data_IF_865435170676
#
_entry.id   IF_865435170676
#
_cell.length_a   1.000
_cell.length_b   1.000
_cell.length_c   1.000
_cell.angle_alpha   90.00
_cell.angle_beta   90.00
_cell.angle_gamma   90.00
#
_symmetry.space_group_name_H-M   'P 1'
#
loop_
_entity.id
_entity.type
_entity.pdbx_description
1 polymer ?
#
# COMPACT_ATOMS: atom_id res chain seq x y z
N UNK A 1 -11.06 2.78 19.11
CA UNK A 1 -10.26 2.11 17.90
C UNK A 1 -10.41 2.90 17.08
N UNK A 2 -9.10 2.28 15.86
CA UNK A 2 -8.96 3.07 14.67
C UNK A 2 -8.83 1.37 13.90
N UNK A 3 -9.15 1.60 12.95
CA UNK A 3 -9.37 0.33 11.61
C UNK A 3 -8.79 0.71 10.49
N UNK A 4 -6.64 0.07 10.39
CA UNK A 4 -6.02 0.89 9.67
C UNK A 4 -6.85 0.61 8.17
N UNK A 5 -6.07 1.53 7.53
CA UNK A 5 -6.81 1.15 6.06
C UNK A 5 -5.43 0.35 5.04
N UNK A 6 -5.03 -0.62 5.58
CA UNK A 6 -4.09 -1.56 5.03
C UNK A 6 -4.68 -3.13 5.50
N UNK A 7 -4.29 -4.19 4.23
CA UNK A 7 -4.59 -5.44 4.82
C UNK A 7 -3.62 -6.34 5.28
N UNK A 8 -4.11 -7.11 6.10
CA UNK A 8 -2.91 -8.36 6.46
C UNK A 8 -3.77 -9.58 5.69
N UNK A 9 -3.41 -9.82 4.20
CA UNK A 9 -4.32 -10.79 3.88
C UNK A 9 -3.42 -12.24 3.61
N UNK A 10 -2.49 -11.89 4.36
CA UNK A 10 -1.03 -13.36 4.41
C UNK A 10 -1.91 -14.46 5.58
N UNK A 11 -1.63 -15.69 5.76
CA UNK A 11 -1.85 -16.60 6.63
C UNK A 11 -0.35 -16.80 7.60
N UNK A 12 -1.31 -17.92 8.50
CA UNK A 12 0.33 -18.28 9.34
C UNK A 12 0.54 -17.74 9.84
N UNK A 13 2.03 -18.75 9.70
CA UNK A 13 3.36 -17.62 10.35
C UNK A 13 3.78 -16.32 9.84
N UNK A 14 3.26 -16.28 8.20
CA UNK A 14 3.58 -14.98 7.91
C UNK A 14 2.82 -14.38 8.46
N UNK A 15 1.31 -14.15 8.54
CA UNK A 15 -0.09 -12.88 9.33
C UNK A 15 1.12 -12.71 10.63
N UNK A 16 1.65 -13.39 11.61
CA UNK A 16 2.50 -13.64 12.82
C UNK A 16 3.17 -12.50 12.70
N UNK A 17 4.25 -12.54 11.52
CA UNK A 17 5.35 -11.50 11.31
C UNK A 17 4.87 -10.19 10.68
N UNK A 18 3.77 -10.24 10.14
CA UNK A 18 3.37 -8.81 9.30
C UNK A 18 2.70 -8.13 10.56
N UNK A 19 2.05 -8.92 11.60
CA UNK A 19 1.08 -8.02 12.59
C UNK A 19 2.69 -7.77 13.55
N UNK A 20 3.57 -8.66 14.05
CA UNK A 20 4.66 -8.03 14.49
C UNK A 20 5.44 -6.49 13.96
N UNK A 21 5.59 -6.60 13.25
CA UNK A 21 5.58 -5.69 12.12
C UNK A 21 4.95 -4.87 12.66
N UNK A 22 3.52 -4.89 12.35
CA UNK A 22 3.19 -3.62 11.97
C UNK A 22 3.17 -2.94 13.52
N UNK A 23 2.99 -3.99 15.08
CA UNK A 23 3.19 -3.30 16.35
C UNK A 23 4.26 -2.62 16.10
N UNK A 24 5.67 -2.98 15.56
CA UNK A 24 6.89 -1.99 15.64
C UNK A 24 6.32 -0.77 15.19
N UNK A 25 5.61 -1.15 13.97
CA UNK A 25 5.37 0.36 13.24
C UNK A 25 4.10 1.46 14.30
N UNK A 26 2.99 0.28 14.48
CA UNK A 26 2.14 1.54 15.51
C UNK A 26 3.46 1.76 17.14
N UNK A 27 3.69 1.30 17.78
CA UNK A 27 4.70 1.51 18.83
C UNK A 27 5.77 2.93 18.36
N UNK A 28 6.46 3.05 16.84
CA UNK A 28 7.06 4.28 16.35
C UNK A 28 5.95 5.28 16.42
N UNK A 29 4.81 5.25 16.06
CA UNK A 29 3.98 6.30 16.14
C UNK A 29 3.37 6.86 16.98
N UNK A 30 2.78 5.62 17.97
CA UNK A 30 2.17 6.63 19.56
C UNK A 30 3.05 6.70 20.33
N UNK A 31 4.53 5.51 20.67
CA UNK A 31 4.90 5.46 21.46
C UNK A 31 5.63 6.19 22.72
N UNK A 32 5.51 7.52 21.99
CA UNK A 32 5.78 8.85 22.95
C UNK A 32 4.50 9.26 23.59
N UNK A 33 3.13 9.19 23.01
CA UNK A 33 2.18 9.69 23.70
C UNK A 33 1.47 9.05 25.07
N UNK A 34 1.12 9.51 25.76
CA UNK A 34 0.54 9.10 26.75
C UNK A 34 -1.08 8.10 26.94
N UNK A 35 -0.19 7.20 26.23
CA UNK A 35 -1.55 5.61 25.88
C UNK A 35 -1.07 4.68 25.74
N UNK A 36 -2.21 3.31 25.87
CA UNK A 36 -1.85 2.11 26.02
C UNK A 36 -2.72 1.74 24.90
N UNK A 37 -2.43 0.59 24.07
CA UNK A 37 -2.89 0.25 22.60
C UNK A 37 -2.31 -1.35 22.07
N UNK A 38 -3.27 -1.48 21.18
CA UNK A 38 -3.36 -3.35 21.43
C UNK A 38 -3.86 -3.42 20.13
N UNK A 39 -3.06 -4.10 19.02
CA UNK A 39 -3.08 -4.17 17.83
C UNK A 39 -3.47 -5.88 17.61
N UNK A 40 -4.71 -5.88 17.00
CA UNK A 40 -5.89 -6.65 16.66
C UNK A 40 -6.01 -6.96 15.38
N UNK A 41 -6.85 -7.82 14.96
CA UNK A 41 -7.16 -8.08 13.17
C UNK A 41 -8.63 -8.65 13.08
N UNK A 42 -9.13 -7.79 12.38
CA UNK A 42 -10.42 -8.26 11.98
C UNK A 42 -10.71 -9.48 11.02
N UNK A 43 -11.93 -9.61 10.61
CA UNK A 43 -12.48 -10.78 9.85
C UNK A 43 -12.28 -10.29 8.41
N UNK A 44 -12.30 -9.38 8.08
CA UNK A 44 -12.35 -8.68 6.97
C UNK A 44 -10.73 -8.49 6.19
N UNK A 45 -9.70 -9.09 7.44
CA UNK A 45 -8.03 -9.06 7.22
C UNK A 45 -7.92 -7.28 7.78
N UNK A 46 -8.18 -6.32 8.02
CA UNK A 46 -8.05 -5.36 8.10
C UNK A 46 -7.37 -4.83 9.86
N UNK A 47 -6.41 -4.69 10.13
CA UNK A 47 -5.79 -4.28 11.73
C UNK A 47 -6.35 -3.70 11.93
N UNK A 48 -7.02 -3.67 13.70
CA UNK A 48 -7.81 -2.91 14.71
C UNK A 48 -6.61 -2.54 15.52
N UNK A 49 -6.62 -1.20 15.84
CA UNK A 49 -5.86 -0.34 16.94
C UNK A 49 -6.64 0.14 18.17
N UNK A 50 -6.91 -0.34 18.58
CA UNK A 50 -7.84 0.08 20.40
C UNK A 50 -6.63 0.88 20.72
N UNK A 51 -7.05 1.68 21.49
CA UNK A 51 -5.92 3.10 22.17
C UNK A 51 -7.02 3.88 22.95
N UNK A 52 -6.12 3.68 24.25
CA UNK A 52 -6.71 4.21 25.68
C UNK A 52 -5.91 4.58 26.53
N UNK A 53 -6.18 6.33 26.73
CA UNK A 53 -5.05 7.06 27.70
C UNK A 53 -5.37 8.45 27.83
N UNK A 54 -4.26 9.59 28.06
CA UNK A 54 -4.84 11.26 27.98
C UNK A 54 -4.77 11.33 26.24
N UNK A 55 -3.75 10.87 26.04
CA UNK A 55 -3.09 11.68 24.71
C UNK A 55 -4.53 10.32 23.29
N UNK A 56 -5.36 9.62 23.87
CA UNK A 56 -6.13 8.74 22.93
C UNK A 56 -6.55 9.58 22.04
N UNK A 57 -7.14 10.74 21.98
CA UNK A 57 -7.62 11.45 20.49
C UNK A 57 -6.64 12.09 19.71
N UNK A 58 -5.33 12.03 20.24
CA UNK A 58 -3.94 12.45 19.46
C UNK A 58 -2.94 11.22 18.61
N UNK A 59 -3.48 10.31 19.11
CA UNK A 59 -2.93 8.96 19.14
C UNK A 59 -3.83 8.09 17.70
N UNK A 60 -5.13 8.40 18.03
CA UNK A 60 -6.10 7.96 17.07
C UNK A 60 -5.95 9.03 15.55
N UNK A 61 -5.75 9.95 15.93
CA UNK A 61 -4.92 11.09 14.64
C UNK A 61 -3.84 10.81 13.73
N UNK A 62 -3.31 10.55 14.75
CA UNK A 62 -1.68 10.10 14.27
C UNK A 62 -1.97 8.56 13.43
N UNK A 63 -2.50 8.08 14.15
CA UNK A 63 -2.99 6.34 12.62
C UNK A 63 -3.66 6.87 11.85
N UNK A 64 -4.53 7.49 11.99
CA UNK A 64 -5.46 7.85 10.83
C UNK A 64 -4.62 8.84 9.73
N UNK A 65 -3.87 9.41 9.74
CA UNK A 65 -2.72 10.49 8.94
C UNK A 65 -1.66 9.34 8.38
N UNK A 66 -1.75 8.39 9.05
CA UNK A 66 -0.50 7.53 8.79
C UNK A 66 -0.54 6.65 7.69
N UNK A 67 -2.06 5.47 8.15
CA UNK A 67 -2.35 4.50 7.51
C UNK A 67 -3.90 4.69 6.81
N UNK A 68 -4.57 6.16 6.85
CA UNK A 68 -6.11 6.21 6.60
C UNK A 68 -6.66 5.23 7.90
N UNK A 69 -8.19 5.13 7.31
CA UNK A 69 -8.99 4.09 8.27
C UNK A 69 -10.30 3.92 7.22
N UNK A 70 -10.07 2.86 7.66
CA UNK A 70 -11.42 1.61 7.12
C UNK A 70 -13.36 2.52 8.03
N UNK A 71 -13.43 2.91 7.19
CA UNK A 71 -15.26 3.30 7.67
C UNK A 71 -16.11 2.78 7.54
N UNK A 72 -17.47 2.22 8.55
CA UNK A 72 -18.51 2.26 8.08
C UNK A 72 -19.45 3.29 7.34
N UNK A 73 -18.88 4.53 7.18
CA UNK A 73 -20.10 5.51 6.33
C UNK A 73 -19.13 6.34 5.43
N UNK A 74 -19.63 6.34 4.20
CA UNK A 74 -18.44 7.30 3.35
C UNK A 74 -19.01 8.61 2.87
N UNK A 75 -18.41 9.90 2.97
CA UNK A 75 -18.93 11.29 3.10
C UNK A 75 -18.49 12.12 1.48
N UNK A 76 -19.48 12.16 0.87
CA UNK A 76 -19.05 12.60 -0.73
C UNK A 76 -18.78 13.39 -1.07
N UNK A 77 -17.40 13.57 -1.62
CA UNK A 77 -15.92 14.41 -1.68
C UNK A 77 -14.98 14.02 -1.03
N UNK A 78 -14.92 13.81 -0.01
CA UNK A 78 -14.05 13.85 1.22
C UNK A 78 -13.18 12.06 0.49
N UNK A 79 -11.98 12.20 0.81
CA UNK A 79 -10.61 11.08 0.51
C UNK A 79 -10.83 10.08 1.27
N UNK A 80 -10.86 8.46 0.85
CA UNK A 80 -10.44 7.59 1.64
C UNK A 80 -9.59 6.62 0.95
N UNK A 81 -9.18 5.82 1.77
CA UNK A 81 -8.32 4.19 1.25
C UNK A 81 -8.47 3.19 1.00
N UNK A 82 -8.45 2.80 -0.19
CA UNK A 82 -8.95 1.44 -0.40
C UNK A 82 -7.55 0.79 -0.60
N UNK A 83 -8.12 -1.04 -0.52
CA UNK A 83 -6.82 -1.71 -0.90
C UNK A 83 -6.99 -2.57 -2.49
N UNK A 84 -6.21 -2.37 -3.48
CA UNK A 84 -6.83 -2.73 -4.54
C UNK A 84 -6.66 -4.62 -4.45
N UNK A 85 -8.02 -4.50 -4.96
CA UNK A 85 -8.47 -5.77 -4.73
C UNK A 85 -8.47 -6.74 -6.17
N UNK A 86 -9.16 -5.83 -7.26
CA UNK A 86 -9.34 -6.55 -8.61
C UNK A 86 -9.21 -5.13 -9.91
N UNK A 87 -9.07 -5.50 -10.68
CA UNK A 87 -9.64 -4.76 -11.78
C UNK A 87 -9.90 -5.63 -13.31
N UNK A 88 -10.74 -5.03 -13.85
CA UNK A 88 -11.36 -5.45 -15.42
C UNK A 88 -11.62 -4.57 -16.46
N UNK A 89 -12.11 -4.62 -17.35
CA UNK A 89 -12.47 -3.79 -18.69
C UNK A 89 -13.18 -2.72 -18.01
N UNK A 90 -13.68 -2.19 -17.08
CA UNK A 90 -14.62 -1.42 -16.40
C UNK A 90 -13.88 -0.42 -15.08
N UNK A 91 -13.00 -1.28 -14.64
CA UNK A 91 -12.24 -0.26 -14.05
C UNK A 91 -10.96 -0.85 -12.90
N UNK A 92 -10.47 -0.26 -11.73
CA UNK A 92 -10.10 -0.73 -10.26
C UNK A 92 -11.30 -1.29 -9.17
N UNK A 93 -10.73 -1.96 -8.90
CA UNK A 93 -11.75 -2.45 -7.34
C UNK A 93 -11.51 -2.00 -5.97
N UNK A 94 -11.24 -0.99 -5.08
CA UNK A 94 -10.43 -0.98 -4.18
C UNK A 94 -11.91 -1.56 -2.71
N UNK A 95 -10.95 -2.45 -2.09
CA UNK A 95 -11.40 -2.98 -0.73
C UNK A 95 -11.26 -1.93 0.27
N UNK A 96 -12.64 -1.11 0.63
CA UNK A 96 -12.35 -0.08 1.78
C UNK A 96 -13.04 -0.44 2.41
N UNK A 97 -13.30 -1.39 2.96
CA UNK A 97 -14.18 -2.47 4.24
C UNK A 97 -15.34 -2.80 3.27
N UNK A 98 -16.10 -1.89 2.38
CA UNK A 98 -16.88 -2.40 1.13
C UNK A 98 -15.90 -2.26 -0.30
N UNK A 99 -16.67 -2.93 -1.07
CA UNK A 99 -16.36 -2.51 -2.81
C UNK A 99 -16.61 -1.55 -2.97
N UNK A 100 -15.06 -0.59 -3.94
CA UNK A 100 -14.96 0.41 -4.02
C UNK A 100 -14.52 0.74 -5.80
N UNK A 101 -15.59 0.32 -6.38
CA UNK A 101 -15.10 0.83 -8.19
C UNK A 101 -14.88 2.04 -8.35
N UNK A 102 -13.93 2.10 -8.91
CA UNK A 102 -13.27 3.15 -9.91
C UNK A 102 -12.95 3.09 -11.32
N UNK A 103 -14.38 3.49 -11.60
CA UNK A 103 -14.26 3.53 -13.16
C UNK A 103 -13.01 3.97 -14.26
N UNK A 104 -12.97 3.41 -15.59
CA UNK A 104 -11.53 3.46 -16.16
C UNK A 104 -11.54 4.67 -16.50
N UNK A 105 -12.65 5.37 -17.04
CA UNK A 105 -12.24 7.23 -16.95
C UNK A 105 -12.23 7.94 -16.12
N UNK A 106 -12.26 7.52 -14.75
CA UNK A 106 -12.14 8.36 -13.52
C UNK A 106 -10.99 7.65 -13.02
N UNK A 107 -9.89 6.98 -13.69
CA UNK A 107 -8.12 6.64 -13.12
C UNK A 107 -7.77 8.11 -13.42
N UNK A 108 -7.88 8.72 -14.51
CA UNK A 108 -7.02 9.75 -14.94
C UNK A 108 -5.64 9.38 -14.63
N UNK A 109 -5.24 8.48 -15.43
CA UNK A 109 -3.31 8.28 -15.40
C UNK A 109 -3.55 8.03 -16.96
N UNK A 110 -3.88 8.80 -17.95
CA UNK A 110 -3.77 8.55 -19.47
C UNK A 110 -4.53 7.54 -19.99
N UNK A 111 -4.05 7.19 -21.03
CA UNK A 111 -4.80 6.43 -21.93
C UNK A 111 -4.38 5.10 -21.68
N UNK A 112 -5.65 3.96 -21.86
CA UNK A 112 -5.32 2.81 -21.86
C UNK A 112 -5.92 1.79 -20.94
N UNK A 113 -6.69 0.57 -21.34
CA UNK A 113 -7.59 0.06 -20.39
C UNK A 113 -6.84 0.19 -18.75
N UNK A 114 -7.73 -0.83 -17.45
CA UNK A 114 -7.53 -0.75 -16.92
C UNK A 114 -6.12 -1.63 -16.41
N UNK A 115 -5.85 -2.75 -17.24
CA UNK A 115 -4.81 -3.32 -17.34
C UNK A 115 -3.37 -3.13 -17.34
N UNK A 116 -3.96 -2.09 -18.78
CA UNK A 116 -2.32 -1.47 -19.40
C UNK A 116 -1.98 -0.18 -17.87
N UNK A 117 -3.17 0.55 -17.68
CA UNK A 117 -2.59 1.48 -16.55
C UNK A 117 -2.00 0.86 -15.22
N UNK A 118 -2.62 -0.40 -15.05
CA UNK A 118 -2.13 -1.18 -14.00
C UNK A 118 -0.65 -1.55 -13.94
N UNK A 119 -0.14 -1.79 -15.59
CA UNK A 119 1.25 -2.82 -16.10
C UNK A 119 2.06 -1.32 -15.79
N UNK A 120 1.67 0.20 -16.05
CA UNK A 120 2.49 0.89 -16.38
C UNK A 120 3.13 1.90 -15.37
N UNK A 121 2.11 1.74 -14.22
CA UNK A 121 2.32 2.31 -13.21
C UNK A 121 2.93 1.49 -11.96
N UNK A 122 2.68 0.08 -12.54
CA UNK A 122 3.40 -1.18 -11.61
C UNK A 122 2.46 -1.05 -10.49
N UNK A 123 0.84 -1.16 -10.41
CA UNK A 123 -0.15 -1.66 -9.09
C UNK A 123 0.00 -2.98 -9.26
N UNK A 124 0.60 -3.76 -8.20
CA UNK A 124 0.66 -4.56 -7.33
C UNK A 124 -0.60 -4.75 -6.73
N UNK A 125 -1.28 -5.88 -7.18
CA UNK A 125 -2.52 -6.36 -6.27
C UNK A 125 -2.16 -6.31 -4.48
N UNK A 126 -3.36 -5.80 -3.75
CA UNK A 126 -3.42 -5.31 -2.65
C UNK A 126 -2.35 -3.95 -2.29
N UNK A 127 -2.02 -2.85 -3.51
CA UNK A 127 -1.47 -1.88 -3.31
C UNK A 127 -2.48 -0.67 -2.52
N UNK A 128 -2.65 -0.32 -1.28
CA UNK A 128 -3.19 0.57 -0.80
C UNK A 128 -3.63 2.31 -2.01
N UNK A 129 -4.38 2.37 -2.23
CA UNK A 129 -4.79 3.91 -2.98
C UNK A 129 -6.07 4.79 -2.65
N UNK A 130 -5.28 5.68 -2.73
CA UNK A 130 -6.77 6.71 -2.01
C UNK A 130 -7.91 7.16 -3.11
N UNK A 131 -9.03 7.59 -3.11
CA UNK A 131 -9.74 7.61 -3.51
C UNK A 131 -10.67 8.68 -3.08
N UNK A 132 -11.73 9.35 -3.92
CA UNK A 132 -12.68 10.50 -3.50
C UNK A 132 -14.21 9.53 -3.71
N UNK A 133 -14.84 9.69 -2.55
CA UNK A 133 -15.73 8.78 -2.59
C UNK A 133 -17.06 9.53 -3.22
N UNK A 134 -17.58 9.31 -4.03
CA UNK A 134 -19.20 9.96 -5.16
C UNK A 134 -19.71 9.19 -6.11
N UNK A 135 -20.43 9.70 -7.06
CA UNK A 135 -20.76 9.31 -7.93
C UNK A 135 -20.65 10.13 -9.21
N UNK A 136 -19.64 9.71 -10.14
CA UNK A 136 -19.27 8.51 -9.59
C UNK A 136 -17.62 8.92 -8.50
N UNK A 137 -17.04 7.49 -7.99
CA UNK A 137 -15.77 7.41 -7.51
C UNK A 137 -15.00 7.32 -8.51
N UNK A 138 -13.45 8.17 -7.92
CA UNK A 138 -12.51 8.20 -8.67
C UNK A 138 -11.08 8.61 -7.90
N UNK A 139 -9.83 8.13 -8.46
CA UNK A 139 -8.62 7.96 -7.77
C UNK A 139 -8.82 9.56 -7.20
N UNK A 140 -7.75 9.83 -5.80
CA UNK A 140 -8.10 10.57 -5.36
C UNK A 140 -6.87 11.64 -6.07
N UNK A 141 -7.01 13.21 -6.35
CA UNK A 141 -5.77 13.63 -6.92
C UNK A 141 -4.53 13.76 -6.46
N UNK A 142 -3.70 13.65 -5.02
CA UNK A 142 -2.59 13.32 -4.72
C UNK A 142 -2.24 12.01 -5.01
N UNK A 143 -3.38 11.08 -5.55
CA UNK A 143 -2.82 9.35 -5.70
C UNK A 143 -2.83 9.74 -7.05
N UNK A 144 -2.70 10.31 -8.12
CA UNK A 144 -2.39 10.34 -9.45
C UNK A 144 -1.32 11.36 -9.15
N UNK A 145 -1.10 12.28 -8.64
CA UNK A 145 -0.16 13.05 -8.66
C UNK A 145 1.13 11.58 -8.20
N UNK A 146 0.76 11.08 -7.17
CA UNK A 146 2.21 10.15 -6.84
C UNK A 146 2.13 9.06 -8.07
N UNK A 147 1.41 8.98 -8.44
CA UNK A 147 1.93 7.53 -9.94
C UNK A 147 2.11 8.45 -10.99
N UNK A 148 1.65 9.39 -11.47
CA UNK A 148 2.46 10.37 -12.47
C UNK A 148 4.08 10.51 -11.80
N UNK A 149 4.09 11.06 -10.19
CA UNK A 149 5.70 11.12 -9.99
C UNK A 149 6.35 9.72 -9.91
N UNK A 150 6.01 8.46 -10.03
CA UNK A 150 6.69 7.27 -9.71
C UNK A 150 7.16 7.30 -11.68
N UNK A 151 6.06 7.05 -12.37
CA UNK A 151 6.88 7.66 -13.96
C UNK A 151 7.34 8.17 -14.32
N UNK A 152 7.97 9.44 -13.73
CA UNK A 152 8.79 10.34 -14.12
C UNK A 152 9.98 10.48 -12.94
N UNK A 153 10.09 9.56 -11.80
CA UNK A 153 10.98 9.35 -11.10
C UNK A 153 12.18 8.30 -11.42
N UNK A 154 13.07 8.11 -10.28
CA UNK A 154 14.18 7.22 -10.62
C UNK A 154 12.69 5.69 -11.25
N UNK A 155 13.53 4.85 -11.47
CA UNK A 155 13.10 3.64 -11.98
C UNK A 155 12.25 2.38 -10.52
N UNK A 156 11.49 2.21 -10.55
CA UNK A 156 10.76 1.06 -9.66
C UNK A 156 10.32 -0.44 -9.63
N UNK A 157 10.41 -0.94 -8.81
CA UNK A 157 9.98 -2.50 -8.77
C UNK A 157 9.12 -2.25 -7.74
N UNK A 158 7.55 -2.51 -7.48
CA UNK A 158 6.93 -2.45 -6.82
C UNK A 158 6.40 -4.00 -6.68
N UNK A 159 6.31 -4.61 -5.10
CA UNK A 159 6.50 -5.66 -4.64
C UNK A 159 5.17 -6.33 -3.57
N UNK A 160 4.43 -6.84 -3.58
CA UNK A 160 3.34 -7.48 -2.55
C UNK A 160 3.73 -8.15 -1.84
N UNK A 161 2.78 -8.84 -0.42
CA UNK A 161 3.05 -10.30 0.18
C UNK A 161 4.53 -9.82 0.81
N UNK A 162 5.35 -9.46 1.24
CA UNK A 162 6.59 -9.24 1.45
C UNK A 162 6.61 -7.88 2.15
N UNK A 163 7.26 -8.38 3.57
CA UNK A 163 7.53 -6.88 4.08
C UNK A 163 8.60 -6.39 4.14
N UNK A 164 9.03 -5.02 4.76
CA UNK A 164 9.76 -4.13 4.06
C UNK A 164 11.39 -4.97 3.85
N UNK A 165 11.55 -5.82 5.62
CA UNK A 165 12.85 -6.18 5.80
C UNK A 165 12.97 -7.30 4.93
N UNK A 166 11.90 -8.34 4.45
CA UNK A 166 12.08 -9.47 3.63
C UNK A 166 12.48 -9.15 2.26
N UNK A 167 11.58 -7.84 1.65
CA UNK A 167 12.19 -7.36 0.48
C UNK A 167 13.63 -6.98 0.35
N UNK A 168 14.07 -5.94 1.69
CA UNK A 168 15.62 -5.73 1.80
C UNK A 168 16.39 -6.81 1.50
N UNK A 169 16.05 -7.73 2.31
CA UNK A 169 16.93 -8.97 2.56
C UNK A 169 17.06 -9.63 1.25
N UNK A 170 15.62 -9.57 0.25
CA UNK A 170 16.06 -10.39 -0.80
C UNK A 170 16.45 -9.53 -1.96
N UNK A 171 16.76 -8.33 -2.24
CA UNK A 171 17.88 -7.46 -3.21
C UNK A 171 19.01 -7.86 -2.68
N UNK A 172 19.36 -7.70 -1.20
CA UNK A 172 20.48 -8.29 -0.66
C UNK A 172 21.24 -9.24 -1.31
N UNK A 173 20.38 -10.20 -1.01
CA UNK A 173 20.52 -11.71 -1.46
C UNK A 173 20.81 -11.91 -2.91
N UNK A 174 20.10 -11.43 -3.42
CA UNK A 174 20.13 -11.37 -5.29
C UNK A 174 21.82 -10.34 -5.71
N UNK A 175 22.61 -9.44 -4.65
CA UNK A 175 23.43 -9.03 -4.97
C UNK A 175 23.50 -7.52 -5.52
N UNK A 176 22.22 -7.15 -5.23
CA UNK A 176 21.51 -5.73 -5.78
C UNK A 176 21.82 -4.66 -5.09
N UNK A 177 22.12 -4.90 -3.51
CA UNK A 177 22.28 -3.65 -2.11
C UNK A 177 22.92 -2.15 -2.55
N UNK A 178 23.39 -2.21 -4.09
CA UNK A 178 23.50 -0.73 -4.62
C UNK A 178 23.30 -0.48 -5.43
N UNK A 179 21.97 -1.21 -6.17
CA UNK A 179 21.22 -0.82 -7.45
C UNK A 179 20.05 -0.36 -6.96
N UNK A 180 19.77 -0.24 -5.51
CA UNK A 180 18.33 0.60 -5.34
C UNK A 180 18.96 1.83 -4.10
N UNK A 181 17.83 2.75 -4.21
CA UNK A 181 18.19 3.90 -3.14
C UNK A 181 17.80 3.91 -1.88
N UNK A 182 16.45 3.00 -1.76
CA UNK A 182 15.69 2.26 -0.42
C UNK A 182 15.02 1.49 -0.87
N UNK A 183 13.84 0.77 -0.23
CA UNK A 183 12.40 -0.08 -0.32
C UNK A 183 11.58 1.08 0.47
N UNK A 184 11.01 1.72 0.14
CA UNK A 184 9.79 2.52 0.35
C UNK A 184 9.10 1.17 1.26
N UNK A 185 7.96 1.89 1.91
CA UNK A 185 6.56 1.08 2.33
C UNK A 185 5.32 1.58 1.67
N UNK A 186 4.54 1.12 0.71
CA UNK A 186 3.43 1.28 0.02
C UNK A 186 1.95 0.98 1.60
N UNK A 187 2.29 -0.45 1.94
CA UNK A 187 1.43 -0.79 2.67
C UNK A 187 1.72 -2.13 3.99
N UNK A 188 1.54 -2.82 4.86
CA UNK A 188 1.50 -4.12 5.13
C UNK A 188 2.61 -4.44 4.97
N UNK A 189 2.08 -5.04 3.62
CA UNK A 189 3.01 -6.00 2.78
C UNK A 189 3.28 -5.75 1.16
N UNK A 190 3.33 -4.29 1.22
CA UNK A 190 3.22 -3.95 -0.45
C UNK A 190 4.42 -2.57 -0.78
N UNK A 191 5.23 -3.31 -1.02
CA UNK A 191 7.33 -2.14 -0.76
C UNK A 191 7.26 -1.75 -2.30
N UNK A 192 7.61 -0.54 -2.43
CA UNK A 192 8.66 0.09 -3.65
C UNK A 192 9.76 0.22 -3.51
N UNK A 193 10.47 -0.75 -4.36
CA UNK A 193 12.09 -0.64 -4.64
C UNK A 193 12.42 0.24 -5.70
N UNK A 194 13.03 1.50 -4.96
CA UNK A 194 13.62 2.75 -5.76
C UNK A 194 14.55 2.28 -5.99
N UNK A 195 14.94 2.28 -7.66
CA UNK A 195 16.30 2.14 -7.98
C UNK A 195 17.12 2.87 -7.52
N UNK A 196 18.59 2.46 -8.18
CA UNK A 196 19.44 3.75 -8.23
C UNK A 196 19.49 4.51 -10.04
N UNK A 197 20.30 5.51 -10.01
CA UNK A 197 20.40 6.07 -11.32
C UNK A 197 21.07 4.66 -11.90
N UNK A 198 20.57 4.36 -13.59
CA UNK A 198 21.17 3.53 -14.08
C UNK A 198 20.55 2.28 -14.02
N UNK A 199 20.15 1.89 -12.89
CA UNK A 199 19.63 0.39 -12.67
C UNK A 199 18.29 0.29 -13.94
N UNK A 200 18.18 -1.09 -14.01
CA UNK A 200 17.08 -1.44 -14.80
C UNK A 200 16.00 -2.20 -14.51
N UNK A 201 14.79 -1.58 -13.90
CA UNK A 201 13.46 -2.12 -13.11
C UNK A 201 13.30 -3.62 -13.67
N UNK A 202 13.44 -3.54 -14.61
CA UNK A 202 12.76 -5.06 -14.92
C UNK A 202 14.43 -6.22 -14.91
N UNK A 203 15.18 -5.92 -15.06
CA UNK A 203 16.28 -6.51 -15.15
C UNK A 203 16.41 -7.07 -13.11
N UNK A 204 16.05 -5.76 -12.75
CA UNK A 204 16.18 -5.56 -11.07
C UNK A 204 15.39 -7.19 -11.10
N UNK A 205 13.75 -6.75 -11.39
CA UNK A 205 12.42 -7.74 -10.82
C UNK A 205 12.95 -9.04 -11.60
N UNK A 206 13.26 -9.73 -12.59
CA UNK A 206 13.63 -10.80 -12.94
C UNK A 206 14.58 -11.26 -12.06
N UNK A 207 15.88 -10.48 -11.52
CA UNK A 207 16.82 -10.77 -10.67
C UNK A 207 16.08 -11.50 -9.04
N UNK A 208 15.04 -10.30 -8.71
CA UNK A 208 14.94 -11.08 -7.20
C UNK A 208 13.60 -12.02 -7.24
N UNK A 209 12.76 -11.73 -8.20
CA UNK A 209 11.62 -12.57 -8.64
C UNK A 209 11.54 -13.77 -8.23
N UNK A 210 12.53 -14.90 -8.64
CA UNK A 210 12.35 -16.05 -8.11
C UNK A 210 12.32 -16.42 -6.51
N UNK A 211 12.89 -15.14 -6.01
CA UNK A 211 13.04 -14.83 -4.27
C UNK A 211 12.02 -14.95 -3.71
N UNK A 212 10.92 -14.64 -3.93
CA UNK A 212 9.64 -13.95 -3.62
C UNK A 212 8.79 -14.75 -3.91
N UNK A 213 7.19 -15.31 -3.17
CA UNK A 213 6.17 -15.49 -3.11
C UNK A 213 5.54 -14.67 -3.64
N UNK A 214 5.56 -13.35 -4.64
CA UNK A 214 4.94 -12.37 -4.43
C UNK A 214 4.82 -11.85 -5.65
N UNK A 215 3.29 -11.10 -6.07
CA UNK A 215 3.71 -10.20 -7.62
C UNK A 215 4.86 -9.53 -7.45
N UNK A 216 5.09 -8.94 -8.72
CA UNK A 216 5.86 -7.94 -8.78
C UNK A 216 5.87 -7.28 -9.89
N UNK A 217 5.63 -5.89 -10.00
CA UNK A 217 5.32 -5.13 -11.44
C UNK A 217 6.60 -3.79 -11.25
N UNK A 218 7.67 -3.58 -12.03
CA UNK A 218 7.88 -2.49 -12.66
C UNK A 218 7.24 -1.15 -12.84
N UNK A 219 7.47 -0.17 -12.65
CA UNK A 219 6.90 1.16 -13.04
C UNK A 219 7.41 1.51 -14.71
N UNK A 220 6.96 1.61 -15.58
CA UNK A 220 7.57 1.41 -16.83
C UNK A 220 6.87 3.11 -17.86
N UNK A 221 7.64 3.65 -18.57
CA UNK A 221 7.06 5.09 -19.12
C UNK A 221 6.12 4.42 -20.20
#
# INVERSE_FOLDING_TARGET
>A
MVVLATKCYVEGDARERALDGLRSLVENAVGDLAVEYEVGLRHDDFPSVTVSGEDETVARNVLREEWGAITPEFEAGEVYTGTLEHWDDEGLVLDAGEEIRIPSDQLGLGPGTPDQVRTRYGLVQHLPMQFVYGDPNRLADAERDRLYEWSRGPGRVNVNSATRGETRATVNRAGHAQDIITVERLGLLEQSIVCAEGTDPPGLLASIGGYLPAELLCVVE
#
